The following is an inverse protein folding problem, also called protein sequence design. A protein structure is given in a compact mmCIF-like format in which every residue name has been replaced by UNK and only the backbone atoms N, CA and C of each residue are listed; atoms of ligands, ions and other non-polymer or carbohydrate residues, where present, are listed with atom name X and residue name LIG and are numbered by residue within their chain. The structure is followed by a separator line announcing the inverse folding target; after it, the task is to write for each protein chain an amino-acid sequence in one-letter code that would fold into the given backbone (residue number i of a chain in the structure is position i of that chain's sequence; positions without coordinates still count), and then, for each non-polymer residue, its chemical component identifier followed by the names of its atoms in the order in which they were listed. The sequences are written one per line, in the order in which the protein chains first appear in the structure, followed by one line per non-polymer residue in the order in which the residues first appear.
data_IF_717498575176
#
_entry.id   IF_717498575176
#
_cell.length_a   1.000
_cell.length_b   1.000
_cell.length_c   1.000
_cell.angle_alpha   90.00
_cell.angle_beta   90.00
_cell.angle_gamma   90.00
#
_symmetry.space_group_name_H-M   'P 1'
#
loop_
_entity.id
_entity.type
_entity.pdbx_description
1 polymer ?
#
# COMPACT_ATOMS: atom_id res chain seq x y z
N UNK A 1 6.51 19.43 -21.46
CA UNK A 1 6.87 20.07 -19.99
C UNK A 1 6.45 19.40 -19.14
N UNK A 2 7.43 18.97 -18.18
CA UNK A 2 8.01 18.20 -16.63
C UNK A 2 7.11 18.65 -15.15
N UNK A 3 5.97 17.97 -14.71
CA UNK A 3 5.30 18.85 -13.41
C UNK A 3 5.32 17.76 -12.56
N UNK A 4 5.23 17.98 -11.36
CA UNK A 4 5.06 16.98 -9.93
C UNK A 4 3.52 16.75 -10.22
N UNK A 5 2.88 15.60 -9.47
CA UNK A 5 1.59 15.40 -9.51
C UNK A 5 1.39 15.87 -8.15
N UNK A 6 0.46 16.71 -7.71
CA UNK A 6 0.18 17.15 -6.56
C UNK A 6 -0.51 15.50 -5.14
N UNK A 7 -0.76 14.46 -6.54
CA UNK A 7 -1.13 13.53 -5.39
C UNK A 7 -0.19 12.53 -5.03
N UNK A 8 1.10 12.32 -5.62
CA UNK A 8 2.44 11.10 -5.47
C UNK A 8 3.52 11.81 -5.77
N UNK A 9 3.53 13.19 -6.02
CA UNK A 9 4.93 13.32 -6.05
C UNK A 9 5.68 13.53 -7.07
N UNK A 10 5.64 12.26 -8.04
CA UNK A 10 6.11 12.05 -8.85
C UNK A 10 5.99 13.31 -10.53
N UNK A 11 6.95 12.80 -10.83
CA UNK A 11 7.59 14.04 -12.28
C UNK A 11 6.43 13.52 -13.13
N UNK A 12 5.54 13.86 -14.35
CA UNK A 12 5.24 13.60 -15.36
C UNK A 12 5.24 14.21 -16.72
N UNK A 13 5.28 13.91 -17.77
CA UNK A 13 5.19 14.91 -19.23
C UNK A 13 3.68 15.16 -18.96
N UNK A 14 3.57 16.13 -19.06
CA UNK A 14 1.91 17.17 -18.79
C UNK A 14 2.20 17.70 -20.40
N UNK A 15 0.93 17.07 -20.64
CA UNK A 15 0.43 17.51 -22.10
C UNK A 15 -0.33 19.06 -22.06
N UNK A 16 -1.00 19.69 -20.67
CA UNK A 16 -1.52 20.92 -20.64
C UNK A 16 -0.59 21.60 -19.35
N UNK A 17 -0.66 22.53 -19.72
CA UNK A 17 -0.06 23.64 -18.27
C UNK A 17 -0.82 23.55 -17.31
N UNK A 18 -1.65 23.26 -17.18
CA UNK A 18 -2.96 23.34 -15.92
C UNK A 18 -3.11 21.89 -15.58
N UNK A 19 -2.33 21.06 -15.95
CA UNK A 19 -2.42 19.40 -15.74
C UNK A 19 -1.27 19.13 -14.08
N UNK A 20 -2.93 19.03 -13.00
CA UNK A 20 -2.16 18.73 -12.02
C UNK A 20 -1.67 17.26 -11.52
N UNK A 21 -1.61 16.20 -12.44
CA UNK A 21 -1.84 14.79 -11.83
C UNK A 21 -1.25 13.62 -12.88
N UNK A 22 -0.63 12.95 -12.44
CA UNK A 22 0.15 12.08 -13.53
C UNK A 22 -0.70 11.47 -14.20
N UNK A 23 -1.91 11.02 -13.63
CA UNK A 23 -2.85 10.02 -13.98
C UNK A 23 -4.45 10.06 -13.96
N UNK A 24 -4.84 9.14 -14.38
CA UNK A 24 -6.86 9.73 -13.79
C UNK A 24 -6.53 9.09 -12.16
N UNK A 25 -6.26 8.27 -12.30
CA UNK A 25 -6.04 7.22 -10.87
C UNK A 25 -5.63 8.58 -9.60
N UNK A 26 -4.33 9.24 -9.60
CA UNK A 26 -4.27 9.92 -8.61
C UNK A 26 -5.34 11.21 -8.64
N UNK A 27 -6.21 11.69 -9.73
CA UNK A 27 -7.01 12.29 -10.13
C UNK A 27 -8.12 11.71 -9.00
N UNK A 28 -8.60 10.82 -8.85
CA UNK A 28 -10.05 10.14 -8.31
C UNK A 28 -9.07 9.91 -6.82
N UNK A 29 -8.50 9.71 -6.46
CA UNK A 29 -7.95 9.66 -4.97
C UNK A 29 -7.87 10.90 -4.63
N UNK A 30 -7.31 12.41 -5.18
CA UNK A 30 -7.94 13.84 -5.35
C UNK A 30 -9.24 13.54 -4.53
N UNK A 31 -10.21 13.32 -5.40
CA UNK A 31 -11.26 13.92 -5.42
C UNK A 31 -11.97 13.02 -4.44
N UNK A 32 -11.50 11.67 -3.95
CA UNK A 32 -12.81 10.77 -3.25
C UNK A 32 -11.23 11.40 -1.42
N UNK A 33 -10.37 11.99 -1.43
CA UNK A 33 -10.26 12.23 0.05
C UNK A 33 -8.61 11.49 0.11
N UNK A 34 -8.50 10.18 -0.35
CA UNK A 34 -7.39 9.11 -0.02
C UNK A 34 -6.28 9.84 -0.24
N UNK A 35 -5.60 10.08 0.70
CA UNK A 35 -4.13 10.33 1.27
C UNK A 35 -3.48 9.03 -0.08
N UNK A 36 -3.17 9.37 -0.82
CA UNK A 36 -2.09 8.17 -2.23
C UNK A 36 -1.44 7.33 -0.33
N UNK A 37 -1.44 6.02 -0.98
CA UNK A 37 -0.70 4.84 -0.38
C UNK A 37 1.01 5.34 -0.71
N UNK A 38 1.83 5.44 -0.09
CA UNK A 38 2.90 5.75 -0.25
C UNK A 38 3.41 4.46 -0.98
N UNK A 39 4.05 4.57 -2.61
CA UNK A 39 4.71 3.49 -3.21
C UNK A 39 5.91 4.53 -3.02
N UNK A 40 6.60 4.26 -1.62
CA UNK A 40 7.69 4.64 -1.05
C UNK A 40 8.67 3.47 -0.17
N UNK A 41 9.00 2.42 -1.24
CA UNK A 41 10.07 2.15 -1.02
C UNK A 41 11.05 2.89 -1.59
N UNK A 42 12.05 3.91 -0.88
CA UNK A 42 12.80 4.48 -1.71
C UNK A 42 13.45 3.58 -2.85
N UNK A 43 14.27 4.02 -3.81
CA UNK A 43 14.68 2.96 -4.64
C UNK A 43 16.21 2.71 -3.92
N UNK A 44 16.03 3.20 -3.54
CA UNK A 44 17.49 3.01 -2.36
C UNK A 44 17.10 2.92 -1.03
N UNK A 45 17.85 1.94 -0.27
CA UNK A 45 17.49 1.73 1.32
C UNK A 45 18.32 2.95 1.96
N UNK A 46 17.82 3.42 3.21
CA UNK A 46 18.75 4.67 3.44
C UNK A 46 19.72 3.94 4.17
N UNK A 47 20.80 5.26 4.15
CA UNK A 47 22.32 5.14 4.32
C UNK A 47 22.06 4.31 5.84
N UNK A 48 22.89 2.76 6.22
CA UNK A 48 23.01 2.38 7.30
C UNK A 48 21.63 1.12 7.84
N UNK A 49 20.71 1.52 6.17
CA UNK A 49 19.72 0.10 6.58
C UNK A 49 20.63 -1.27 6.54
N UNK A 50 20.35 -2.10 7.30
CA UNK A 50 21.05 -3.59 7.46
C UNK A 50 19.92 -3.94 8.07
N UNK A 51 18.95 -4.94 7.69
CA UNK A 51 18.19 -5.79 8.07
C UNK A 51 18.82 -7.47 7.93
N UNK A 52 18.99 -8.02 8.95
CA UNK A 52 19.99 -9.46 8.57
C UNK A 52 18.26 -10.34 8.02
N UNK A 53 18.57 -11.36 7.57
CA UNK A 53 17.74 -12.22 6.82
C UNK A 53 16.59 -12.78 7.96
N UNK A 54 17.40 -13.34 8.87
CA UNK A 54 16.35 -13.74 9.80
C UNK A 54 14.83 -12.24 10.51
N UNK A 55 15.58 -11.01 10.48
CA UNK A 55 15.06 -10.22 10.88
C UNK A 55 13.86 -9.89 9.42
N UNK A 56 14.15 -9.87 8.60
CA UNK A 56 12.90 -9.65 7.18
C UNK A 56 12.63 -11.17 7.02
N UNK A 57 12.44 -11.84 7.54
CA UNK A 57 11.72 -13.48 7.44
C UNK A 57 11.01 -13.43 9.10
N UNK A 58 11.19 -12.50 10.06
CA UNK A 58 10.30 -12.70 11.25
C UNK A 58 9.69 -11.21 10.95
N UNK A 59 10.00 -10.40 9.89
CA UNK A 59 8.47 -9.27 9.28
C UNK A 59 7.50 -9.85 8.74
N UNK A 60 7.87 -11.09 7.49
CA UNK A 60 7.35 -11.35 6.92
C UNK A 60 6.23 -12.68 7.63
N UNK A 61 6.07 -13.15 8.15
CA UNK A 61 6.27 -14.28 9.41
C UNK A 61 4.45 -13.25 10.48
N UNK A 62 5.27 -12.25 10.88
CA UNK A 62 4.38 -11.45 11.50
C UNK A 62 3.10 -10.74 10.59
N UNK A 63 3.49 -10.78 9.30
CA UNK A 63 2.44 -10.32 7.99
C UNK A 63 1.61 -11.29 7.92
N UNK A 64 1.69 -12.14 8.09
CA UNK A 64 0.91 -13.96 7.38
C UNK A 64 0.17 -13.88 8.94
N UNK A 65 0.22 -13.77 10.22
CA UNK A 65 0.23 -13.97 11.23
C UNK A 65 -1.06 -12.86 11.83
N UNK A 66 -0.46 -11.87 11.34
CA UNK A 66 -1.63 -10.37 11.48
C UNK A 66 -2.84 -10.92 10.40
N UNK A 67 -2.65 -11.51 9.36
CA UNK A 67 -3.92 -11.51 8.22
C UNK A 67 -4.30 -12.97 8.82
N UNK A 68 -3.95 -13.68 9.76
CA UNK A 68 -4.53 -15.10 10.42
C UNK A 68 -5.60 -14.70 11.09
N UNK A 69 -4.78 -13.66 12.00
CA UNK A 69 -5.72 -12.90 12.77
C UNK A 69 -7.06 -12.55 13.03
N UNK A 70 -7.12 -11.24 11.75
CA UNK A 70 -7.52 -10.87 11.32
C UNK A 70 -8.79 -11.41 10.57
N UNK A 71 -8.51 -12.83 9.88
CA UNK A 71 -9.41 -13.70 9.65
C UNK A 71 -9.81 -14.55 10.90
N UNK A 72 -9.49 -14.68 11.92
CA UNK A 72 -10.22 -15.33 12.99
C UNK A 72 -11.26 -14.26 13.54
N UNK A 73 -10.83 -12.99 13.64
CA UNK A 73 -11.64 -12.07 14.24
C UNK A 73 -12.67 -12.20 13.50
N UNK A 74 -12.48 -11.56 11.95
CA UNK A 74 -13.71 -11.91 11.39
C UNK A 74 -14.50 -12.78 11.77
N UNK A 75 -14.48 -14.28 12.00
CA UNK A 75 -15.35 -15.66 12.62
C UNK A 75 -16.17 -14.87 13.82
N UNK A 76 -15.31 -13.68 14.52
CA UNK A 76 -16.34 -13.70 15.97
C UNK A 76 -16.95 -12.85 16.23
N UNK A 77 -16.65 -11.56 14.98
CA UNK A 77 -17.53 -10.31 14.54
C UNK A 77 -18.41 -10.20 13.88
N UNK A 78 -19.66 -9.21 14.71
CA UNK A 78 -20.73 -9.36 13.87
C UNK A 78 -20.79 -8.48 12.62
N UNK A 79 -21.68 -8.50 11.94
CA UNK A 79 -21.60 -7.73 10.82
C UNK A 79 -22.03 -5.86 11.03
N UNK A 80 -21.42 -5.24 10.20
CA UNK A 80 -21.10 -5.40 9.09
C UNK A 80 -19.22 -5.58 8.95
N UNK A 81 -18.69 -5.37 10.27
CA UNK A 81 -17.41 -5.56 10.91
C UNK A 81 -16.26 -7.05 10.15
N UNK A 82 -17.18 -8.10 10.32
CA UNK A 82 -16.75 -9.21 10.04
C UNK A 82 -16.09 -9.20 8.82
N UNK A 83 -17.15 -8.45 7.59
CA UNK A 83 -16.96 -8.21 6.29
C UNK A 83 -15.74 -7.42 5.84
N UNK A 84 -15.38 -6.58 6.84
CA UNK A 84 -13.85 -5.57 6.34
C UNK A 84 -12.50 -6.10 6.63
N UNK A 85 -12.93 -7.08 8.07
CA UNK A 85 -11.89 -7.58 8.91
C UNK A 85 -11.54 -9.13 7.42
N UNK A 86 -12.63 -9.64 7.08
CA UNK A 86 -12.37 -10.75 5.81
C UNK A 86 -11.77 -10.25 5.03
N UNK A 87 -12.21 -9.21 3.89
CA UNK A 87 -11.30 -8.29 3.14
C UNK A 87 -10.33 -7.98 3.34
N UNK A 88 -9.66 -7.72 4.58
CA UNK A 88 -8.43 -7.08 4.93
C UNK A 88 -7.40 -7.77 4.88
N UNK A 89 -7.92 -8.96 5.38
CA UNK A 89 -7.01 -10.46 5.84
C UNK A 89 -6.27 -11.09 4.25
N UNK A 90 -7.49 -10.94 3.67
CA UNK A 90 -7.59 -11.60 2.31
C UNK A 90 -6.52 -10.49 1.24
N UNK A 91 -6.63 -9.35 1.43
CA UNK A 91 -5.73 -8.39 0.76
C UNK A 91 -4.36 -8.09 1.18
N UNK A 92 -4.43 -8.26 2.35
CA UNK A 92 -2.35 -8.90 3.19
C UNK A 92 -1.85 -10.32 2.24
N UNK A 93 -2.78 -11.30 2.64
CA UNK A 93 -2.26 -13.01 1.88
C UNK A 93 -2.15 -12.53 0.65
N UNK A 94 -2.99 -11.95 -0.07
CA UNK A 94 -3.02 -12.02 -1.57
C UNK A 94 -1.63 -10.86 -1.72
N UNK A 95 -1.30 -9.76 -0.91
CA UNK A 95 -0.28 -8.89 -1.45
C UNK A 95 1.04 -9.61 -1.09
N UNK A 96 1.45 -10.15 -0.26
CA UNK A 96 2.44 -11.51 0.50
C UNK A 96 2.46 -12.43 -0.92
N UNK A 97 1.60 -12.87 -1.50
CA UNK A 97 1.56 -13.90 -2.12
C UNK A 97 1.74 -13.28 -3.43
N UNK A 98 1.61 -12.07 -3.90
CA UNK A 98 2.09 -11.57 -5.28
C UNK A 98 3.82 -11.24 -5.53
N UNK A 99 4.12 -11.06 -4.13
CA UNK A 99 5.55 -10.76 -3.84
C UNK A 99 6.29 -11.86 -4.14
N UNK A 100 6.00 -13.23 -3.59
CA UNK A 100 6.32 -14.15 -3.28
C UNK A 100 6.88 -14.50 -2.15
N UNK A 101 6.50 -13.78 -1.13
CA UNK A 101 6.60 -13.70 0.35
C UNK A 101 5.99 -14.92 1.05
#
# INVERSE_FOLDING_TARGET
MIRKCEVCGRDFAARRSTARYCSPTCRSRAHRGYPCPPSKAPATPAPGALMTTDEVVGVVERAHESAADLSRASLLTPSPLCLSLAAAASKIEDALRSEGL
#
